data_IF_892727243381
#
_entry.id   IF_892727243381
#
_cell.length_a   1.000
_cell.length_b   1.000
_cell.length_c   1.000
_cell.angle_alpha   90.00
_cell.angle_beta   90.00
_cell.angle_gamma   90.00
#
_symmetry.space_group_name_H-M   'P 1'
#
loop_
_entity.id
_entity.type
_entity.pdbx_description
1 polymer ?
#
# COMPACT_ATOMS: atom_id res chain seq x y z
N UNK A 1 14.65 -40.90 54.47
CA UNK A 1 14.76 -39.92 54.51
C UNK A 1 14.09 -39.17 53.35
N UNK A 2 12.64 -38.38 53.34
CA UNK A 2 12.63 -37.21 52.03
C UNK A 2 12.94 -35.98 52.31
N UNK A 3 13.56 -35.63 51.30
CA UNK A 3 13.86 -33.85 51.22
C UNK A 3 12.50 -33.92 50.06
N UNK A 4 11.43 -33.08 50.86
CA UNK A 4 11.58 -31.32 51.27
C UNK A 4 12.05 -30.42 50.18
N UNK A 5 11.19 -29.74 49.83
CA UNK A 5 10.87 -28.30 49.25
C UNK A 5 11.70 -28.25 47.99
N UNK A 6 10.82 -28.49 46.59
CA UNK A 6 10.15 -27.69 46.13
C UNK A 6 9.72 -26.71 46.02
N UNK A 7 10.93 -25.73 45.32
CA UNK A 7 10.53 -24.32 45.51
C UNK A 7 9.84 -23.46 44.63
N UNK A 8 8.57 -22.73 45.27
CA UNK A 8 7.56 -22.01 45.14
C UNK A 8 7.65 -21.38 43.70
N UNK A 9 8.85 -20.76 42.38
CA UNK A 9 9.83 -20.21 41.74
C UNK A 9 9.40 -20.81 40.25
N UNK A 10 9.54 -22.77 40.49
CA UNK A 10 9.71 -23.63 39.73
C UNK A 10 7.81 -23.89 39.01
N UNK A 11 6.94 -23.35 40.25
CA UNK A 11 5.47 -23.48 39.69
C UNK A 11 5.07 -22.42 39.15
N UNK A 12 5.26 -20.97 39.30
CA UNK A 12 5.21 -20.35 38.92
C UNK A 12 5.72 -19.95 36.98
N UNK A 13 6.54 -20.70 36.80
CA UNK A 13 7.20 -20.63 35.62
C UNK A 13 6.05 -21.66 34.55
N UNK A 14 5.32 -22.48 35.10
CA UNK A 14 4.83 -23.53 34.53
C UNK A 14 3.63 -22.80 34.09
N UNK A 15 2.80 -21.63 34.54
CA UNK A 15 1.54 -21.55 34.49
C UNK A 15 1.81 -20.76 33.42
N UNK A 16 2.91 -19.90 32.85
CA UNK A 16 2.87 -18.57 31.43
C UNK A 16 3.45 -19.73 30.41
N UNK A 17 3.46 -20.58 30.41
CA UNK A 17 3.24 -21.50 29.09
C UNK A 17 2.69 -21.96 28.69
N UNK A 18 0.73 -22.02 29.56
CA UNK A 18 -0.35 -22.40 28.77
C UNK A 18 -1.45 -21.44 28.25
N UNK A 19 -0.27 -20.24 28.20
CA UNK A 19 -1.51 -18.84 27.31
C UNK A 19 -0.70 -18.58 26.00
N UNK A 20 -0.76 -19.82 25.33
CA UNK A 20 -0.53 -20.04 23.78
C UNK A 20 -2.02 -19.44 23.38
N UNK A 21 -1.34 -18.17 22.19
CA UNK A 21 -3.19 -18.52 21.40
C UNK A 21 -3.36 -19.39 20.56
N UNK A 22 -4.55 -19.79 20.70
CA UNK A 22 -4.69 -21.01 20.20
C UNK A 22 -5.33 -20.08 18.42
N UNK A 23 -4.69 -20.67 17.65
CA UNK A 23 -5.00 -19.72 16.09
C UNK A 23 -5.98 -21.12 15.75
N UNK A 24 -7.08 -20.56 15.45
CA UNK A 24 -8.12 -21.50 14.71
C UNK A 24 -7.29 -22.51 13.83
N UNK A 25 -8.27 -23.48 12.60
CA UNK A 25 -7.61 -23.93 12.14
C UNK A 25 -6.81 -23.20 10.75
N UNK A 26 -5.79 -23.45 10.72
CA UNK A 26 -5.12 -23.04 9.42
C UNK A 26 -6.05 -23.57 8.32
N UNK A 27 -6.35 -22.31 7.55
CA UNK A 27 -7.34 -22.72 6.33
C UNK A 27 -6.34 -22.97 4.95
N UNK A 28 -7.16 -23.48 4.10
CA UNK A 28 -6.81 -23.85 3.12
C UNK A 28 -5.37 -23.49 1.94
N UNK A 29 -4.55 -23.88 2.17
CA UNK A 29 -3.23 -23.55 1.27
C UNK A 29 -3.42 -22.96 0.34
N UNK A 30 -3.31 -21.83 0.40
CA UNK A 30 -3.05 -20.92 -0.96
C UNK A 30 -2.18 -21.98 -2.25
N UNK A 31 -2.91 -21.45 -3.71
CA UNK A 31 -2.01 -22.14 -4.58
C UNK A 31 -0.72 -21.89 -4.80
N UNK A 32 0.33 -23.18 -5.11
CA UNK A 32 1.84 -22.45 -4.82
C UNK A 32 1.88 -21.34 -5.90
N UNK A 33 3.17 -20.54 -5.22
CA UNK A 33 3.35 -19.36 -5.28
C UNK A 33 4.37 -19.22 -6.94
N UNK A 34 4.74 -18.08 -7.69
CA UNK A 34 5.22 -18.51 -8.95
C UNK A 34 7.10 -18.65 -8.37
N UNK A 35 7.65 -19.52 -9.14
CA UNK A 35 8.90 -20.09 -9.27
C UNK A 35 10.25 -19.16 -9.11
N UNK A 36 11.02 -18.96 -7.87
CA UNK A 36 12.32 -18.91 -8.18
C UNK A 36 12.93 -17.43 -7.49
N UNK A 37 12.96 -16.78 -6.57
CA UNK A 37 13.10 -15.83 -5.70
C UNK A 37 14.78 -15.55 -6.16
N UNK A 38 15.41 -14.47 -6.62
CA UNK A 38 16.85 -14.31 -7.03
C UNK A 38 17.16 -13.48 -5.63
N UNK A 39 18.87 -13.43 -5.45
CA UNK A 39 19.11 -12.78 -4.01
C UNK A 39 19.02 -10.73 -4.00
N UNK A 40 17.43 -10.59 -4.76
CA UNK A 40 17.10 -9.10 -4.55
C UNK A 40 15.91 -9.77 -5.15
N UNK A 41 14.65 -10.12 -4.71
CA UNK A 41 13.73 -10.25 -5.30
C UNK A 41 12.60 -9.12 -5.41
N UNK A 42 12.58 -8.34 -7.02
CA UNK A 42 12.14 -7.67 -7.42
C UNK A 42 11.24 -8.05 -8.28
N UNK A 43 9.59 -7.96 -7.63
CA UNK A 43 8.34 -8.57 -8.45
C UNK A 43 7.35 -7.13 -8.71
N UNK A 44 6.83 -6.74 -9.63
CA UNK A 44 5.75 -6.14 -9.96
C UNK A 44 4.11 -6.44 -9.73
N UNK A 45 3.34 -5.85 -9.04
CA UNK A 45 1.78 -6.15 -8.67
C UNK A 45 1.16 -5.12 -9.75
N UNK A 46 0.44 -5.64 -10.59
CA UNK A 46 -0.21 -4.90 -11.36
C UNK A 46 -2.01 -4.96 -10.67
N UNK A 47 -2.70 -3.57 -11.18
CA UNK A 47 -3.46 -3.26 -10.25
C UNK A 47 -4.38 -2.11 -10.64
N UNK A 48 -5.81 -2.30 -10.47
CA UNK A 48 -6.57 -0.95 -10.64
C UNK A 48 -7.07 -0.39 -9.62
N UNK A 49 -6.94 1.04 -8.87
CA UNK A 49 -7.71 2.08 -8.17
C UNK A 49 -9.19 1.98 -8.47
N UNK A 50 -9.98 2.30 -8.07
CA UNK A 50 -11.26 2.94 -8.00
C UNK A 50 -12.20 3.45 -7.10
N UNK A 51 -12.44 4.75 -7.26
CA UNK A 51 -13.17 5.47 -6.22
C UNK A 51 -14.02 4.81 -5.76
N UNK A 52 -15.13 4.22 -6.14
CA UNK A 52 -16.06 3.83 -6.06
C UNK A 52 -16.06 2.28 -5.24
N UNK A 53 -14.83 1.75 -5.52
CA UNK A 53 -14.55 0.50 -4.35
C UNK A 53 -13.85 1.34 -3.24
N UNK A 54 -13.61 2.11 -2.90
CA UNK A 54 -13.41 2.64 -1.59
C UNK A 54 -13.82 3.20 -0.68
N UNK A 55 -13.23 2.90 0.67
CA UNK A 55 -14.46 3.09 2.29
C UNK A 55 -13.69 4.46 1.88
N UNK A 56 -14.73 5.47 3.08
CA UNK A 56 -14.75 6.49 2.95
C UNK A 56 -14.59 6.76 4.56
N UNK A 57 -13.62 7.18 4.95
CA UNK A 57 -13.03 7.52 6.59
C UNK A 57 -14.32 8.50 7.38
N UNK A 58 -14.39 8.77 8.60
CA UNK A 58 -15.38 8.75 9.01
C UNK A 58 -15.27 10.47 9.39
N UNK A 59 -14.27 11.07 8.97
CA UNK A 59 -14.41 12.43 8.85
C UNK A 59 -14.26 12.93 7.06
N UNK A 60 -14.94 12.23 6.43
CA UNK A 60 -14.91 12.07 4.94
C UNK A 60 -13.65 12.59 4.15
N UNK A 61 -12.45 12.68 4.49
CA UNK A 61 -11.06 13.33 3.84
C UNK A 61 -10.59 12.64 2.99
N UNK A 62 -10.41 11.25 3.79
CA UNK A 62 -9.97 10.03 2.26
C UNK A 62 -11.02 8.79 2.20
N UNK A 63 -10.45 8.23 1.59
CA UNK A 63 -10.96 7.15 1.07
C UNK A 63 -10.24 6.17 0.40
N UNK A 64 -10.12 4.90 0.82
CA UNK A 64 -9.13 3.73 1.15
C UNK A 64 -9.63 2.38 0.70
N UNK A 65 -8.60 1.56 -0.60
CA UNK A 65 -8.76 0.73 -1.17
C UNK A 65 -7.60 -0.43 -0.45
N UNK A 66 -8.16 -1.44 0.48
CA UNK A 66 -6.84 -2.24 0.96
C UNK A 66 -6.70 -3.75 -0.54
N UNK A 67 -5.61 -3.63 -1.03
CA UNK A 67 -5.60 -4.45 -1.28
C UNK A 67 -4.97 -5.98 -0.55
N UNK A 68 -5.22 -7.20 -0.68
CA UNK A 68 -4.74 -8.04 -0.03
C UNK A 68 -3.31 -8.76 -0.87
N UNK A 69 -2.00 -8.33 -0.97
CA UNK A 69 -1.19 -8.53 -1.50
C UNK A 69 -0.22 -10.11 -0.55
N UNK A 70 0.16 -10.33 -1.21
CA UNK A 70 1.09 -11.50 -0.07
C UNK A 70 3.18 -10.89 -0.11
N UNK A 71 2.77 -9.91 0.72
CA UNK A 71 3.93 -9.43 0.91
C UNK A 71 4.35 -9.67 1.99
N UNK A 72 6.01 -10.52 1.87
CA UNK A 72 6.20 -11.41 3.01
C UNK A 72 6.69 -10.71 3.77
N UNK A 73 6.68 -11.23 5.17
CA UNK A 73 7.57 -10.12 6.15
C UNK A 73 9.25 -9.44 5.77
N UNK A 74 9.77 -10.21 4.89
CA UNK A 74 11.02 -9.30 4.42
C UNK A 74 10.46 -8.21 4.16
N UNK A 75 9.82 -7.47 3.54
CA UNK A 75 9.21 -6.20 2.79
C UNK A 75 8.77 -5.04 3.83
N UNK A 76 8.32 -5.78 5.15
CA UNK A 76 7.72 -5.20 6.16
C UNK A 76 9.50 -4.68 7.32
N UNK A 77 9.83 -5.71 6.98
CA UNK A 77 11.57 -5.53 7.81
C UNK A 77 12.29 -5.35 7.33
N UNK A 78 13.22 -5.30 5.88
CA UNK A 78 13.94 -4.50 5.62
C UNK A 78 13.90 -3.91 3.79
N UNK A 79 12.70 -4.54 3.23
CA UNK A 79 12.33 -4.34 1.96
C UNK A 79 11.92 -3.16 1.74
N UNK A 80 11.24 -2.45 0.78
CA UNK A 80 10.15 -1.61 0.12
C UNK A 80 9.00 -1.81 -0.60
N UNK A 81 7.79 -0.72 -0.51
CA UNK A 81 6.90 -0.96 -1.75
C UNK A 81 7.05 0.36 -2.12
N UNK A 82 7.29 0.41 -3.87
CA UNK A 82 7.55 1.30 -4.73
C UNK A 82 5.78 1.19 -5.07
N UNK A 83 5.71 2.45 -5.02
CA UNK A 83 3.76 2.65 -5.89
C UNK A 83 4.36 3.62 -7.13
N UNK A 84 3.49 3.28 -8.08
CA UNK A 84 3.09 4.24 -9.44
C UNK A 84 1.66 3.98 -9.97
N UNK A 85 1.88 5.05 -10.29
CA UNK A 85 0.55 5.37 -11.43
C UNK A 85 0.18 6.01 -12.70
N UNK A 86 -0.70 5.35 -13.39
CA UNK A 86 -0.59 6.02 -14.91
C UNK A 86 -1.04 7.49 -15.05
N UNK A 87 -0.47 8.46 -15.14
CA UNK A 87 -0.94 10.07 -15.53
C UNK A 87 -0.55 10.34 -16.65
N UNK A 88 -0.65 10.91 -17.65
CA UNK A 88 -0.99 11.67 -18.91
C UNK A 88 0.01 10.74 -20.03
N UNK A 89 -0.02 9.31 -19.52
CA UNK A 89 0.70 8.24 -20.61
C UNK A 89 2.12 8.11 -19.88
N UNK A 90 2.17 8.39 -18.98
CA UNK A 90 3.66 8.11 -18.54
C UNK A 90 3.27 7.22 -16.92
N UNK A 91 4.17 7.02 -16.58
CA UNK A 91 4.10 6.02 -15.17
C UNK A 91 4.88 7.02 -13.81
N UNK A 92 4.20 7.23 -12.89
CA UNK A 92 4.45 8.20 -11.96
C UNK A 92 4.60 7.66 -10.49
N UNK A 93 5.44 8.27 -9.93
CA UNK A 93 5.77 8.04 -8.24
C UNK A 93 4.83 7.89 -7.39
N UNK A 94 4.20 7.44 -6.79
CA UNK A 94 3.25 7.69 -5.58
C UNK A 94 4.25 7.91 -3.99
N UNK A 95 4.10 8.47 -3.30
CA UNK A 95 3.04 9.46 -2.96
C UNK A 95 2.78 10.76 -3.91
N UNK A 96 1.55 11.28 -4.46
CA UNK A 96 1.59 12.74 -5.20
C UNK A 96 1.04 13.79 -4.69
N UNK A 97 0.24 14.92 -4.18
CA UNK A 97 -0.46 15.76 -3.85
C UNK A 97 -0.32 16.35 -5.17
N UNK A 98 -1.73 17.31 -6.11
CA UNK A 98 -2.31 18.37 -6.77
C UNK A 98 -3.09 19.24 -6.21
N UNK A 99 -2.97 20.44 -6.84
CA UNK A 99 -4.00 21.53 -6.61
C UNK A 99 -4.45 20.98 -7.60
N UNK A 100 -6.35 21.26 -7.16
CA UNK A 100 -7.22 21.24 -8.44
C UNK A 100 -7.63 22.63 -8.56
N UNK A 101 -7.89 23.31 -9.14
CA UNK A 101 -8.66 24.58 -9.18
C UNK A 101 -10.23 24.20 -10.04
N UNK A 102 -11.07 25.15 -9.32
CA UNK A 102 -12.61 24.93 -9.36
C UNK A 102 -12.93 25.96 -10.66
N UNK A 103 -14.06 24.93 -11.76
CA UNK A 103 -13.59 25.61 -13.19
C UNK A 103 -14.29 27.09 -13.43
N UNK A 104 -14.52 27.57 -12.58
CA UNK A 104 -15.24 29.19 -12.49
C UNK A 104 -15.17 29.96 -11.61
N UNK A 105 -13.32 29.83 -10.75
CA UNK A 105 -12.84 30.97 -10.51
C UNK A 105 -11.26 31.82 -10.33
N UNK A 106 -10.77 31.97 -9.91
CA UNK A 106 -9.64 32.87 -10.22
C UNK A 106 -9.03 31.98 -9.94
N UNK A 107 -7.26 31.86 -10.39
CA UNK A 107 -6.28 30.64 -10.01
C UNK A 107 -5.43 30.94 -8.24
N UNK A 108 -6.73 30.16 -7.78
CA UNK A 108 -6.34 29.58 -6.88
C UNK A 108 -6.42 27.83 -6.23
N UNK A 109 -6.21 27.28 -6.16
CA UNK A 109 -6.09 26.10 -5.78
C UNK A 109 -7.66 25.73 -4.80
N UNK A 110 -8.76 25.17 -4.68
CA UNK A 110 -9.69 25.14 -4.48
C UNK A 110 -9.34 23.81 -3.51
N UNK A 111 -8.84 22.72 -3.69
CA UNK A 111 -8.71 21.84 -2.87
C UNK A 111 -7.37 21.15 -3.37
N UNK A 112 -6.77 20.65 -2.31
CA UNK A 112 -5.93 19.20 -2.96
C UNK A 112 -5.89 17.74 -3.00
N UNK A 113 -5.47 17.23 -3.81
CA UNK A 113 -5.62 15.50 -3.64
C UNK A 113 -4.11 14.85 -4.04
N UNK A 114 -4.49 14.71 -2.60
CA UNK A 114 -3.28 13.57 -2.67
C UNK A 114 -3.47 11.74 -2.78
N UNK A 115 -2.84 11.33 -3.31
CA UNK A 115 -2.64 9.74 -4.04
C UNK A 115 -1.24 9.49 -2.93
N UNK A 116 -1.83 8.49 -2.22
CA UNK A 116 -0.69 7.67 -1.22
C UNK A 116 -1.08 6.09 -1.05
N UNK A 117 0.16 5.75 0.16
CA UNK A 117 -0.02 4.33 -0.04
C UNK A 117 0.52 4.20 1.18
N UNK A 118 0.00 3.05 2.05
CA UNK A 118 0.64 2.53 3.30
C UNK A 118 0.59 0.76 2.98
N UNK A 119 1.49 0.14 3.30
CA UNK A 119 1.96 -1.50 3.68
C UNK A 119 2.56 -2.08 4.72
N UNK A 120 1.96 -3.12 5.10
CA UNK A 120 2.05 -3.89 5.76
C UNK A 120 2.13 -5.54 5.37
N UNK A 121 2.96 -6.62 6.67
CA UNK A 121 2.71 -8.02 6.11
C UNK A 121 1.20 -8.25 5.88
N UNK A 122 1.11 -9.03 4.44
CA UNK A 122 -0.24 -9.12 3.64
C UNK A 122 -1.35 -8.26 3.14
N UNK A 123 -0.63 -6.98 3.24
CA UNK A 123 -1.59 -6.03 2.33
C UNK A 123 -0.81 -4.65 1.97
N UNK A 124 -1.41 -4.06 1.14
CA UNK A 124 -0.84 -3.04 0.58
C UNK A 124 -2.56 -1.94 0.36
N UNK A 125 -2.77 -0.34 1.24
CA UNK A 125 -3.31 -0.02 1.27
C UNK A 125 -3.26 1.21 0.35
N UNK A 126 -4.47 2.00 -0.49
CA UNK A 126 -3.87 2.86 -2.04
C UNK A 126 -5.24 3.76 -1.29
N UNK A 127 -4.75 5.07 -0.52
CA UNK A 127 -5.91 6.12 0.00
C UNK A 127 -5.52 6.94 -1.31
N UNK A 128 -6.61 7.93 -1.52
CA UNK A 128 -6.73 9.04 -1.77
C UNK A 128 -7.54 9.90 -0.99
N UNK A 129 -6.64 11.42 -0.32
CA UNK A 129 -6.80 12.16 0.26
C UNK A 129 -7.42 13.64 -0.03
N UNK A 130 -8.50 14.34 0.34
CA UNK A 130 -8.35 15.52 -0.39
C UNK A 130 -8.91 16.24 0.58
N UNK A 131 -7.93 17.63 0.36
CA UNK A 131 -8.41 18.92 1.53
C UNK A 131 -9.24 19.47 1.04
N UNK A 132 -10.29 19.59 0.84
CA UNK A 132 -11.78 20.50 0.83
C UNK A 132 -12.39 20.34 2.64
N UNK A 133 -12.78 22.28 2.83
CA UNK A 133 -13.75 21.93 4.15
C UNK A 133 -15.35 22.12 3.24
N UNK A 134 -15.53 22.10 2.04
CA UNK A 134 -16.75 22.21 1.66
C UNK A 134 -17.38 20.91 1.42
N UNK A 135 -18.13 20.13 2.15
CA UNK A 135 -18.81 19.29 1.56
C UNK A 135 -19.67 18.99 0.04
N UNK A 136 -20.17 20.57 -0.53
CA UNK A 136 -20.75 20.55 -1.97
C UNK A 136 -19.62 20.31 -2.67
N UNK A 137 -18.61 20.27 -2.41
CA UNK A 137 -17.18 19.89 -3.65
C UNK A 137 -17.03 18.38 -3.55
N UNK A 138 -16.99 17.74 -2.32
CA UNK A 138 -17.22 16.61 -2.44
C UNK A 138 -18.47 15.74 -2.58
N UNK A 139 -19.69 15.75 -2.55
CA UNK A 139 -20.98 15.49 -3.35
C UNK A 139 -20.80 15.69 -4.54
N UNK A 140 -20.24 16.70 -5.62
CA UNK A 140 -20.32 16.90 -6.76
C UNK A 140 -19.36 15.78 -7.46
N UNK A 141 -17.63 15.86 -6.78
CA UNK A 141 -16.98 14.98 -6.81
C UNK A 141 -17.31 13.67 -6.71
N UNK A 142 -17.96 13.09 -5.92
CA UNK A 142 -18.88 11.87 -5.80
C UNK A 142 -19.23 11.32 -6.62
N UNK A 143 -20.47 12.25 -7.60
CA UNK A 143 -21.41 11.92 -8.50
C UNK A 143 -20.68 11.97 -9.34
N UNK A 144 -19.11 12.45 -10.25
CA UNK A 144 -18.96 12.22 -11.41
C UNK A 144 -17.47 11.34 -11.48
N UNK A 145 -17.22 10.76 -10.20
CA UNK A 145 -15.98 10.27 -10.86
C UNK A 145 -14.61 11.16 -11.11
N UNK A 146 -14.83 12.54 -10.75
CA UNK A 146 -13.90 13.19 -11.54
C UNK A 146 -12.71 13.57 -11.14
N UNK A 147 -12.52 13.26 -9.64
CA UNK A 147 -11.17 13.34 -8.52
C UNK A 147 -10.31 12.97 -9.02
N UNK A 148 -10.05 11.68 -10.26
CA UNK A 148 -9.19 11.24 -10.92
C UNK A 148 -8.92 11.95 -12.31
N UNK A 149 -9.63 12.59 -12.99
CA UNK A 149 -9.53 12.88 -14.22
C UNK A 149 -9.41 14.64 -13.85
N UNK A 150 -9.98 15.50 -13.13
CA UNK A 150 -9.61 16.36 -12.83
C UNK A 150 -8.39 17.11 -12.23
N UNK A 151 -8.07 16.01 -11.24
CA UNK A 151 -6.35 16.09 -10.56
C UNK A 151 -5.38 15.19 -11.60
N UNK A 152 -6.06 14.61 -13.05
CA UNK A 152 -4.68 13.82 -13.71
C UNK A 152 -3.81 12.73 -13.48
N UNK A 153 -4.69 11.87 -11.82
CA UNK A 153 -4.23 11.23 -11.57
C UNK A 153 -4.66 9.92 -12.12
N UNK A 154 -5.40 10.18 -12.59
CA UNK A 154 -6.32 8.53 -13.78
C UNK A 154 -7.30 8.86 -14.57
N UNK A 155 -7.69 7.97 -15.55
CA UNK A 155 -7.90 8.08 -16.44
C UNK A 155 -10.00 7.72 -16.42
N UNK A 156 -10.82 7.77 -16.72
CA UNK A 156 -12.51 7.42 -16.42
C UNK A 156 -12.77 6.01 -16.03
N UNK A 157 -11.41 5.12 -16.17
CA UNK A 157 -11.64 3.28 -16.51
C UNK A 157 -10.66 3.49 -14.93
N UNK A 158 -10.90 3.93 -14.41
CA UNK A 158 -10.13 4.01 -12.69
C UNK A 158 -8.44 4.47 -13.01
N UNK A 159 -7.70 4.06 -11.76
CA UNK A 159 -5.97 4.85 -11.90
C UNK A 159 -5.74 3.11 -12.38
N UNK A 160 -4.25 3.04 -12.65
CA UNK A 160 -3.89 1.88 -13.27
C UNK A 160 -2.60 2.15 -12.85
N UNK A 161 -2.26 0.90 -11.82
CA UNK A 161 -0.98 1.07 -10.67
C UNK A 161 0.06 0.08 -11.13
N UNK A 162 0.98 -0.05 -10.71
CA UNK A 162 1.83 -0.64 -10.67
C UNK A 162 2.72 -0.74 -9.36
N UNK A 163 2.58 -1.87 -8.48
CA UNK A 163 3.80 -1.81 -6.63
C UNK A 163 4.82 -2.62 -7.32
N UNK A 164 6.13 -1.82 -6.91
CA UNK A 164 7.29 -2.78 -7.17
C UNK A 164 8.09 -3.22 -5.79
N UNK A 165 7.85 -4.26 -5.35
CA UNK A 165 8.22 -4.84 -3.93
C UNK A 165 9.25 -5.16 -4.12
N UNK A 166 10.05 -5.00 -3.35
CA UNK A 166 11.67 -5.49 -2.85
C UNK A 166 12.12 -5.78 -1.37
N UNK A 167 12.24 -7.45 -1.35
CA UNK A 167 12.43 -7.65 -0.35
C UNK A 167 13.85 -7.51 0.34
N UNK A 168 14.64 -6.67 0.13
CA UNK A 168 15.87 -6.15 0.35
C UNK A 168 16.18 -4.83 -0.15
N UNK A 169 15.57 -3.16 0.56
CA UNK A 169 15.89 -2.13 -0.01
C UNK A 169 17.69 -1.78 -0.25
N UNK A 170 18.68 -2.27 0.77
CA UNK A 170 19.73 -1.87 0.54
C UNK A 170 20.82 -2.06 -0.27
N UNK A 171 20.34 -3.75 -0.78
CA UNK A 171 20.98 -4.94 -1.91
C UNK A 171 20.48 -3.96 -3.00
N UNK A 172 19.35 -3.32 -2.81
CA UNK A 172 18.34 -3.15 -4.30
C UNK A 172 19.37 -1.50 -4.53
N UNK A 173 19.38 -0.59 -3.65
CA UNK A 173 20.41 0.41 -3.63
C UNK A 173 21.54 0.43 -3.87
N UNK A 174 22.51 -0.78 -4.17
CA UNK A 174 23.21 -0.95 -4.71
C UNK A 174 23.50 -0.95 -6.30
N UNK A 175 22.79 -0.85 -7.07
CA UNK A 175 22.71 -0.53 -8.37
C UNK A 175 22.45 0.92 -8.93
N UNK A 176 22.72 1.70 -8.16
CA UNK A 176 22.51 3.14 -8.76
C UNK A 176 20.82 3.12 -9.60
N UNK A 177 19.73 3.26 -8.73
CA UNK A 177 18.50 2.97 -9.67
C UNK A 177 18.04 4.55 -9.09
N UNK A 178 17.30 4.76 -9.75
CA UNK A 178 15.94 5.70 -9.76
C UNK A 178 14.87 5.34 -9.56
N UNK A 179 14.42 5.06 -8.30
CA UNK A 179 13.30 4.67 -7.96
C UNK A 179 11.93 5.22 -8.51
N UNK A 180 12.20 6.61 -8.35
CA UNK A 180 11.03 7.87 -8.90
C UNK A 180 10.78 7.32 -10.63
N UNK A 181 11.43 6.80 -11.46
CA UNK A 181 11.41 6.34 -12.51
C UNK A 181 11.17 5.07 -12.60
N UNK A 182 10.11 4.64 -12.86
CA UNK A 182 9.47 2.91 -13.04
C UNK A 182 9.80 2.03 -14.43
N UNK A 183 10.01 3.21 -15.44
CA UNK A 183 10.89 2.38 -16.88
C UNK A 183 12.15 2.13 -16.66
N UNK A 184 13.06 2.82 -15.28
CA UNK A 184 14.52 2.41 -14.92
C UNK A 184 14.59 2.00 -14.31
N UNK A 185 13.81 1.73 -12.75
CA UNK A 185 13.22 0.23 -12.13
C UNK A 185 13.27 -1.31 -12.61
N UNK A 186 12.13 -0.68 -13.97
CA UNK A 186 11.74 -2.03 -15.01
C UNK A 186 12.65 -2.63 -15.84
N UNK A 187 13.56 -1.40 -16.22
CA UNK A 187 15.22 -2.12 -16.93
C UNK A 187 16.41 -2.56 -16.06
N UNK A 188 16.34 -2.23 -15.17
CA UNK A 188 17.39 -2.52 -13.84
C UNK A 188 17.44 -3.94 -13.91
N UNK A 189 15.81 -4.41 -13.08
CA UNK A 189 15.08 -5.59 -12.62
C UNK A 189 14.51 -6.21 -13.94
N UNK A 190 14.63 -5.94 -14.92
CA UNK A 190 13.74 -7.04 -15.87
C UNK A 190 12.63 -7.41 -15.45
N UNK A 191 11.80 -6.09 -15.38
CA UNK A 191 10.08 -6.49 -14.90
C UNK A 191 9.71 -6.08 -15.79
N UNK A 192 8.25 -6.74 -16.47
CA UNK A 192 7.23 -6.59 -17.36
C UNK A 192 6.12 -5.29 -16.81
#
# INVERSE_FOLDING_TARGET
MLPRHLSPLVLLAAVMLAAGCDEGPVGPQGPPGPPGRSETAVYTENFRFYLSDAERSEDGFTTAVPYELDLPPSIADDGAVFLYYRAYGTWTAAPTTVGVEAPNDPPRVDYTVTLGYGYDVDFLEVYLEASSADQAVWDAIAETQGLFTEAGIGDPDGVRMKAVLLEDLAAAAKRSVDFSDYEEVARVYDLE
#
